data_IF_408203360332
#
_entry.id   IF_408203360332
#
_cell.length_a   1.000
_cell.length_b   1.000
_cell.length_c   1.000
_cell.angle_alpha   90.00
_cell.angle_beta   90.00
_cell.angle_gamma   90.00
#
_symmetry.space_group_name_H-M   'P 1'
#
loop_
_entity.id
_entity.type
_entity.pdbx_description
1 polymer ?
#
# COMPACT_ATOMS: atom_id res chain seq x y z
N UNK A 1 -24.12 -16.55 19.31
CA UNK A 1 -24.13 -17.41 17.50
C UNK A 1 -24.58 -18.33 17.18
N UNK A 2 -25.41 -18.87 16.74
CA UNK A 2 -26.18 -20.29 16.47
C UNK A 2 -25.08 -20.82 15.73
N UNK A 3 -24.51 -22.38 15.80
CA UNK A 3 -23.75 -23.16 15.32
C UNK A 3 -24.88 -24.35 14.25
N UNK A 4 -24.72 -24.22 13.65
CA UNK A 4 -25.59 -25.18 12.34
C UNK A 4 -24.48 -25.84 11.68
N UNK A 5 -25.03 -27.63 12.26
CA UNK A 5 -23.94 -29.09 11.49
C UNK A 5 -25.08 -29.22 10.56
N UNK A 6 -24.83 -29.08 9.47
CA UNK A 6 -25.76 -30.03 8.38
C UNK A 6 -24.58 -31.27 7.75
N UNK A 7 -25.17 -32.39 7.01
CA UNK A 7 -24.91 -33.40 6.20
C UNK A 7 -25.05 -32.87 4.99
N UNK A 8 -23.85 -32.58 4.23
CA UNK A 8 -24.33 -32.22 2.47
C UNK A 8 -24.39 -33.77 2.11
N UNK A 9 -24.35 -34.72 2.23
CA UNK A 9 -23.96 -35.82 1.84
C UNK A 9 -25.12 -36.31 1.57
N UNK A 10 -26.21 -36.22 2.50
CA UNK A 10 -27.67 -36.90 2.43
C UNK A 10 -28.90 -36.19 1.92
N UNK A 11 -28.40 -34.96 0.72
CA UNK A 11 -28.92 -34.28 0.27
C UNK A 11 -30.13 -34.90 -0.59
N UNK A 12 -29.82 -35.92 -1.04
CA UNK A 12 -30.94 -37.30 -1.82
C UNK A 12 -32.28 -37.39 -0.55
N UNK A 13 -31.97 -37.29 0.27
CA UNK A 13 -33.18 -37.46 1.86
C UNK A 13 -33.58 -36.41 1.66
N UNK A 14 -33.57 -35.43 1.58
CA UNK A 14 -34.36 -34.03 1.83
C UNK A 14 -35.26 -33.50 0.78
N UNK A 15 -36.47 -33.61 1.32
CA UNK A 15 -38.22 -33.23 0.31
C UNK A 15 -37.81 -32.04 -0.45
N UNK A 16 -37.41 -30.90 0.72
CA UNK A 16 -37.31 -28.92 0.06
C UNK A 16 -36.26 -29.07 -0.65
N UNK A 17 -36.86 -28.34 -1.86
CA UNK A 17 -35.92 -28.73 -3.42
C UNK A 17 -34.76 -27.53 -2.97
N UNK A 18 -35.15 -26.40 -2.39
CA UNK A 18 -34.36 -25.56 -2.02
C UNK A 18 -32.93 -25.76 -1.38
N UNK A 19 -33.36 -26.93 -0.24
CA UNK A 19 -32.11 -27.16 0.83
C UNK A 19 -31.57 -28.47 0.05
N UNK A 20 -32.08 -29.26 -1.14
CA UNK A 20 -32.05 -30.09 -1.58
C UNK A 20 -30.78 -29.61 -2.66
N UNK A 21 -31.08 -28.36 -3.51
CA UNK A 21 -30.14 -28.19 -4.02
C UNK A 21 -28.94 -27.02 -4.01
N UNK A 22 -29.38 -26.68 -2.27
CA UNK A 22 -28.16 -26.54 -2.01
C UNK A 22 -26.79 -27.30 -1.25
N UNK A 23 -27.73 -28.06 -0.89
CA UNK A 23 -26.63 -29.49 -0.12
C UNK A 23 -26.08 -30.03 -1.55
N UNK A 24 -26.78 -30.37 -2.61
CA UNK A 24 -26.20 -30.42 -4.32
C UNK A 24 -24.70 -29.83 -4.34
N UNK A 25 -24.89 -27.90 -4.13
CA UNK A 25 -24.41 -27.43 -4.42
C UNK A 25 -23.11 -27.37 -3.92
N UNK A 26 -23.36 -27.33 -2.37
CA UNK A 26 -21.89 -27.91 -1.68
C UNK A 26 -21.28 -28.51 -1.74
N UNK A 27 -22.14 -29.41 -2.28
CA UNK A 27 -20.73 -31.19 -2.82
C UNK A 27 -20.49 -30.95 -4.52
N UNK A 28 -20.36 -29.70 -4.85
CA UNK A 28 -20.10 -29.55 -6.29
C UNK A 28 -20.78 -30.33 -7.63
N UNK A 29 -22.67 -30.27 -7.30
CA UNK A 29 -23.13 -30.83 -8.49
C UNK A 29 -24.33 -29.50 -8.79
N UNK A 30 -23.99 -29.49 -10.27
CA UNK A 30 -25.14 -28.12 -10.71
C UNK A 30 -26.56 -28.83 -10.52
N UNK A 31 -27.05 -27.72 -9.81
CA UNK A 31 -28.54 -28.05 -9.32
C UNK A 31 -29.45 -26.69 -9.78
N UNK A 32 -30.23 -26.65 -11.03
CA UNK A 32 -30.54 -25.42 -11.62
C UNK A 32 -32.17 -25.62 -10.56
N UNK A 33 -31.91 -24.39 -9.36
CA UNK A 33 -33.41 -24.11 -9.02
C UNK A 33 -33.43 -22.30 -8.47
N UNK A 34 -34.36 -21.51 -8.71
CA UNK A 34 -34.23 -19.66 -8.64
C UNK A 34 -33.32 -19.71 -6.93
N UNK A 35 -33.94 -20.35 -6.28
CA UNK A 35 -32.99 -20.11 -5.42
C UNK A 35 -31.40 -19.90 -5.24
N UNK A 36 -30.98 -21.10 -5.91
CA UNK A 36 -29.68 -21.36 -5.85
C UNK A 36 -28.93 -20.23 -6.92
N UNK A 37 -29.46 -19.79 -7.99
CA UNK A 37 -29.16 -18.61 -8.55
C UNK A 37 -28.99 -16.99 -8.17
N UNK A 38 -29.71 -16.99 -7.48
CA UNK A 38 -30.13 -15.92 -6.37
C UNK A 38 -28.68 -15.99 -5.38
N UNK A 39 -28.73 -17.19 -4.58
CA UNK A 39 -27.63 -16.97 -3.79
C UNK A 39 -26.01 -16.80 -4.62
N UNK A 40 -25.94 -17.69 -5.75
CA UNK A 40 -24.65 -17.41 -6.70
C UNK A 40 -24.24 -16.14 -6.90
N UNK A 41 -25.51 -15.57 -7.64
CA UNK A 41 -25.61 -13.61 -7.43
C UNK A 41 -24.98 -13.10 -6.76
N UNK A 42 -25.46 -13.01 -4.99
CA UNK A 42 -25.00 -12.73 -4.34
C UNK A 42 -23.45 -12.82 -3.63
N UNK A 43 -22.62 -14.53 -4.04
CA UNK A 43 -22.00 -14.64 -3.41
C UNK A 43 -21.21 -14.13 -4.39
N UNK A 44 -20.92 -14.09 -5.66
CA UNK A 44 -20.44 -13.25 -6.97
C UNK A 44 -20.02 -11.61 -6.27
N UNK A 45 -21.46 -10.92 -6.35
CA UNK A 45 -21.51 -9.65 -5.82
C UNK A 45 -20.31 -9.25 -4.17
N UNK A 46 -20.43 -10.47 -3.03
CA UNK A 46 -19.75 -10.39 -1.88
C UNK A 46 -18.31 -10.70 -2.59
N UNK A 47 -17.59 -11.53 -3.30
CA UNK A 47 -16.41 -11.61 -3.80
C UNK A 47 -15.82 -10.56 -4.25
N UNK A 48 -16.61 -9.89 -5.63
CA UNK A 48 -16.12 -8.71 -5.96
C UNK A 48 -15.66 -7.55 -5.20
N UNK A 49 -16.92 -7.32 -4.48
CA UNK A 49 -16.37 -6.40 -3.68
C UNK A 49 -15.75 -6.66 -3.05
N UNK A 50 -15.40 -7.86 -2.12
CA UNK A 50 -14.37 -8.36 -1.14
C UNK A 50 -12.82 -7.78 -1.84
N UNK A 51 -12.71 -8.70 -2.81
CA UNK A 51 -11.66 -8.82 -3.85
C UNK A 51 -11.27 -6.68 -4.32
N UNK A 52 -12.25 -5.88 -4.85
CA UNK A 52 -12.17 -4.73 -4.77
C UNK A 52 -11.70 -3.76 -3.07
N UNK A 53 -12.42 -4.13 -2.37
CA UNK A 53 -11.91 -3.45 -1.16
C UNK A 53 -10.35 -4.22 -0.93
N UNK A 54 -9.61 -5.42 -0.92
CA UNK A 54 -8.34 -6.02 -1.21
C UNK A 54 -7.68 -5.32 -1.98
N UNK A 55 -8.18 -5.17 -3.25
CA UNK A 55 -7.31 -3.96 -4.50
C UNK A 55 -7.41 -2.71 -3.73
N UNK A 56 -8.10 -2.17 -3.22
CA UNK A 56 -7.88 -0.79 -2.74
C UNK A 56 -7.11 -0.51 -1.24
N UNK A 57 -7.37 -1.43 -0.59
CA UNK A 57 -6.40 -1.51 0.34
C UNK A 57 -4.72 -1.66 0.37
N UNK A 58 -4.27 -2.49 -0.78
CA UNK A 58 -3.33 -2.63 -1.28
C UNK A 58 -2.49 -1.29 -2.09
N UNK A 59 -3.66 -0.56 -2.85
CA UNK A 59 -3.18 0.22 -3.33
C UNK A 59 -3.10 1.53 -2.63
N UNK A 60 -4.13 1.62 -1.46
CA UNK A 60 -3.62 2.75 -0.21
C UNK A 60 -2.53 2.61 0.53
N UNK A 61 -2.06 1.11 0.87
CA UNK A 61 -0.95 0.83 1.58
C UNK A 61 0.32 1.49 0.71
N UNK A 62 0.40 0.70 -0.53
CA UNK A 62 1.61 1.01 -1.49
C UNK A 62 2.07 2.57 -1.57
N UNK A 63 0.33 3.20 -1.84
CA UNK A 63 0.79 4.66 -1.91
C UNK A 63 1.20 5.37 -0.52
N UNK A 64 0.75 5.05 0.35
CA UNK A 64 0.98 5.97 1.46
C UNK A 64 2.79 5.27 1.71
N UNK A 65 2.99 4.00 1.58
CA UNK A 65 4.60 4.18 1.40
C UNK A 65 5.96 4.85 0.69
N UNK A 66 5.13 4.77 -1.31
CA UNK A 66 5.56 5.95 -1.61
C UNK A 66 5.60 7.33 -0.98
N UNK A 67 4.77 7.60 -0.52
CA UNK A 67 4.46 8.87 0.14
C UNK A 67 5.74 9.37 1.04
N UNK A 68 5.47 8.62 2.06
CA UNK A 68 6.56 8.22 2.94
C UNK A 68 7.97 8.54 2.99
N UNK A 69 8.29 8.17 1.57
CA UNK A 69 9.21 7.99 1.04
C UNK A 69 10.10 9.24 -0.06
N UNK A 70 8.78 9.38 -0.45
CA UNK A 70 9.01 11.20 -1.12
C UNK A 70 9.02 12.14 0.18
N UNK A 71 8.57 12.17 0.97
CA UNK A 71 8.44 12.83 1.92
C UNK A 71 9.80 12.87 2.91
N UNK A 72 10.11 11.61 3.29
CA UNK A 72 12.04 11.59 3.39
C UNK A 72 12.90 11.94 2.69
N UNK A 73 12.69 11.57 1.37
CA UNK A 73 13.75 12.06 0.15
C UNK A 73 13.81 13.87 0.20
N UNK A 74 12.20 14.45 0.15
CA UNK A 74 12.00 15.71 -0.09
C UNK A 74 12.92 16.26 1.19
N UNK A 75 13.08 15.88 2.41
CA UNK A 75 13.80 16.96 3.43
C UNK A 75 15.05 16.76 3.29
N UNK A 76 15.53 15.44 2.96
CA UNK A 76 16.84 14.95 3.26
C UNK A 76 17.51 16.00 1.90
N UNK A 77 16.97 15.82 0.79
CA UNK A 77 17.03 17.00 -0.54
C UNK A 77 17.32 18.43 0.21
N UNK A 78 15.97 18.94 0.86
CA UNK A 78 15.93 20.09 1.40
C UNK A 78 17.27 20.75 2.32
N UNK A 79 17.10 19.37 3.14
CA UNK A 79 18.74 19.81 3.98
C UNK A 79 19.75 19.83 3.06
N UNK A 80 20.17 18.89 2.05
CA UNK A 80 21.29 19.26 1.60
C UNK A 80 21.28 20.74 0.90
N UNK A 81 20.06 20.98 0.35
CA UNK A 81 20.06 21.99 -0.44
C UNK A 81 20.50 23.12 -0.19
N UNK A 82 19.77 23.65 1.15
CA UNK A 82 19.78 24.38 2.35
C UNK A 82 21.07 24.48 2.81
N UNK A 83 22.23 23.65 2.84
CA UNK A 83 23.75 23.21 3.24
C UNK A 83 24.36 23.81 2.28
N UNK A 84 24.36 23.51 0.90
CA UNK A 84 24.86 23.92 -0.27
C UNK A 84 24.82 25.40 -0.16
N UNK A 85 23.29 26.05 0.13
CA UNK A 85 23.41 27.50 -0.36
C UNK A 85 23.70 28.19 0.64
N UNK A 86 24.10 27.80 1.88
CA UNK A 86 24.75 28.43 3.66
C UNK A 86 26.27 28.49 2.80
N UNK A 87 26.67 27.14 1.91
CA UNK A 87 28.31 27.25 1.98
C UNK A 87 28.83 28.11 1.21
N UNK A 88 27.71 28.31 -0.39
CA UNK A 88 28.00 28.77 -0.91
C UNK A 88 27.94 30.25 -0.98
N UNK A 89 26.64 31.33 -0.12
CA UNK A 89 26.77 32.07 0.48
C UNK A 89 27.80 32.97 1.31
N UNK A 90 28.44 31.84 2.24
CA UNK A 90 29.21 32.24 2.96
C UNK A 90 31.12 32.48 2.21
N UNK A 91 31.04 31.05 1.24
CA UNK A 91 32.23 31.13 0.71
C UNK A 91 31.62 33.05 -0.93
N UNK A 92 30.73 33.09 -1.17
CA UNK A 92 30.95 34.38 -1.80
C UNK A 92 31.24 35.54 -0.53
N UNK A 93 31.22 35.80 0.08
CA UNK A 93 31.14 36.63 1.24
C UNK A 93 32.31 36.81 1.48
N UNK A 94 33.72 35.63 0.99
CA UNK A 94 34.66 35.94 1.63
C UNK A 94 35.33 35.20 3.37
N UNK A 95 34.35 34.19 3.34
CA UNK A 95 34.88 33.70 4.23
C UNK A 95 35.80 32.30 3.76
N UNK A 96 37.03 32.41 4.57
CA UNK A 96 37.64 30.67 4.42
C UNK A 96 36.91 29.50 4.98
N UNK A 97 37.97 28.30 4.12
CA UNK A 97 37.11 27.16 4.03
C UNK A 97 36.94 26.71 5.42
N UNK A 98 37.87 26.71 6.35
CA UNK A 98 38.00 26.46 7.89
C UNK A 98 36.92 27.30 8.67
N UNK A 99 36.53 28.73 8.63
CA UNK A 99 35.48 29.11 9.13
C UNK A 99 34.31 28.39 8.95
N UNK A 100 34.12 28.17 7.43
CA UNK A 100 32.82 27.29 7.06
C UNK A 100 32.36 25.92 7.60
N UNK A 101 33.48 25.32 7.40
CA UNK A 101 33.66 24.17 8.02
C UNK A 101 33.18 24.09 9.50
N UNK A 102 33.78 24.54 10.06
CA UNK A 102 33.46 25.07 12.01
C UNK A 102 31.67 25.32 11.87
N UNK A 103 31.54 26.29 11.17
CA UNK A 103 30.31 26.92 11.66
C UNK A 103 29.36 25.76 11.00
N UNK A 104 29.27 25.31 9.82
CA UNK A 104 28.48 24.01 9.04
C UNK A 104 28.26 22.81 9.73
N UNK A 105 29.50 22.38 10.07
CA UNK A 105 30.04 20.80 10.49
C UNK A 105 29.95 19.88 9.29
N UNK A 106 30.45 20.85 8.46
CA UNK A 106 30.58 19.88 7.20
C UNK A 106 32.24 19.75 7.01
N UNK A 107 32.83 18.74 6.37
CA UNK A 107 33.66 18.36 5.91
C UNK A 107 34.52 19.13 4.98
N UNK A 108 36.02 19.26 5.29
CA UNK A 108 36.77 20.36 3.86
C UNK A 108 36.62 20.06 2.86
N UNK A 109 35.96 18.57 2.55
CA UNK A 109 36.14 17.87 1.35
C UNK A 109 34.61 17.93 0.69
N UNK A 110 33.66 18.01 1.52
CA UNK A 110 32.01 18.12 1.26
C UNK A 110 32.11 19.89 0.52
N UNK A 111 32.77 20.71 1.91
CA UNK A 111 32.40 22.08 0.99
C UNK A 111 33.55 22.41 -0.25
N UNK A 112 34.54 21.60 0.09
CA UNK A 112 35.55 21.55 -1.74
C UNK A 112 34.70 21.47 -2.75
N UNK A 113 33.72 20.54 -3.05
CA UNK A 113 33.28 19.60 -3.66
C UNK A 113 32.14 20.76 -3.92
N UNK A 114 31.48 21.45 -3.33
CA UNK A 114 30.44 22.70 -3.25
C UNK A 114 31.21 23.70 -4.05
N UNK A 115 31.95 24.04 -3.68
CA UNK A 115 33.01 25.66 -4.07
C UNK A 115 33.46 25.06 -5.29
N UNK A 116 33.79 24.28 -5.75
CA UNK A 116 34.39 23.95 -6.91
C UNK A 116 33.24 23.80 -8.01
N UNK A 117 32.25 23.58 -7.77
CA UNK A 117 30.80 23.90 -8.97
C UNK A 117 30.42 24.85 -9.48
N UNK A 118 31.25 25.87 -8.96
CA UNK A 118 31.56 27.49 -9.26
C UNK A 118 32.76 28.07 -9.80
N UNK A 119 33.51 27.66 -10.04
CA UNK A 119 34.50 27.52 -10.58
C UNK A 119 34.57 26.87 -12.40
#
# INVERSE_FOLDING_TARGET
>A
TTKILVNSSAAHKVEEENLRGFLEYMNGRETENDFLKSLKEQIETFKHNNRMREEYMYRMTVEDEIRHDALQQGMQQGEKKRNTDIVLRMFSKGFDMETISECTELTLEEIKKITDRLQ
#
